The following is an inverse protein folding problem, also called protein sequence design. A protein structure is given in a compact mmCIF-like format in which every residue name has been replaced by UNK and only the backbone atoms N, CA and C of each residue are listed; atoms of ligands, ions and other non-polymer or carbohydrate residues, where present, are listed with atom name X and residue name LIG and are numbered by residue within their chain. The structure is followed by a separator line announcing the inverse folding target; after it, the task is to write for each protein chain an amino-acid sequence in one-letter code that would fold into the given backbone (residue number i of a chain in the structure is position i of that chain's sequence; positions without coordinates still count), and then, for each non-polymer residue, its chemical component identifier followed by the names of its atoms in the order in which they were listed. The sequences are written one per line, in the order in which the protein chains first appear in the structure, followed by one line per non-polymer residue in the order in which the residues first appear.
data_IF_322673970143
#
_entry.id   IF_322673970143
#
_cell.length_a   1.000
_cell.length_b   1.000
_cell.length_c   1.000
_cell.angle_alpha   90.00
_cell.angle_beta   90.00
_cell.angle_gamma   90.00
#
_symmetry.space_group_name_H-M   'P 1'
#
loop_
_entity.id
_entity.type
_entity.pdbx_description
1 polymer ?
#
# COMPACT_ATOMS: atom_id res chain seq x y z
N UNK A 1 -12.34 0.74 15.33
CA UNK A 1 -11.04 1.23 15.18
C UNK A 1 -11.19 2.17 14.41
N UNK A 2 -11.21 2.72 13.25
CA UNK A 2 -11.92 4.13 12.68
C UNK A 2 -11.68 5.38 14.53
N UNK A 3 -13.47 4.85 15.44
CA UNK A 3 -13.58 5.95 15.93
C UNK A 3 -13.05 5.72 17.15
N UNK A 4 -11.89 4.69 17.44
CA UNK A 4 -10.86 4.72 18.55
C UNK A 4 -9.49 5.52 17.74
N UNK A 5 -8.97 5.24 16.59
CA UNK A 5 -7.85 6.47 15.84
C UNK A 5 -8.43 8.26 16.31
N UNK A 6 -9.94 7.98 15.96
CA UNK A 6 -9.95 9.66 16.33
C UNK A 6 -9.66 9.71 17.63
N UNK A 7 -9.99 9.06 18.48
CA UNK A 7 -10.37 9.07 19.90
C UNK A 7 -8.31 9.44 20.77
N UNK A 8 -7.50 8.73 19.79
CA UNK A 8 -5.76 8.48 19.20
C UNK A 8 -5.64 9.91 18.74
N UNK A 9 -6.40 10.62 18.14
CA UNK A 9 -5.93 11.95 17.45
C UNK A 9 -5.88 11.60 16.03
N UNK A 10 -5.77 10.62 15.57
CA UNK A 10 -5.47 10.70 13.88
C UNK A 10 -6.89 10.89 13.44
N UNK A 11 -6.85 12.54 12.26
CA UNK A 11 -7.52 12.76 11.45
C UNK A 11 -7.88 12.34 10.15
N UNK A 12 -6.78 11.47 9.57
CA UNK A 12 -6.46 11.06 8.28
C UNK A 12 -6.25 9.69 8.35
N UNK A 13 -6.85 8.61 7.50
CA UNK A 13 -6.41 6.82 7.28
C UNK A 13 -6.06 6.77 5.34
N UNK A 14 -5.43 6.06 5.37
CA UNK A 14 -5.00 5.98 4.13
C UNK A 14 -5.79 4.08 4.31
N UNK A 15 -6.64 3.30 3.61
CA UNK A 15 -6.47 2.27 3.73
C UNK A 15 -5.54 1.20 3.20
N UNK A 16 -4.91 0.36 3.53
CA UNK A 16 -3.96 -0.33 2.73
C UNK A 16 -4.52 -1.92 2.40
N UNK A 17 -5.20 -2.41 2.08
CA UNK A 17 -5.77 -3.94 1.97
C UNK A 17 -4.43 -4.37 1.01
N UNK A 18 -4.12 -5.38 1.35
CA UNK A 18 -2.85 -6.44 0.73
C UNK A 18 -3.48 -6.82 -0.59
N UNK A 19 -2.39 -6.77 -1.48
CA UNK A 19 -2.46 -6.75 -2.71
C UNK A 19 -1.43 -7.99 -3.06
N UNK A 20 -1.71 -9.27 -2.68
CA UNK A 20 -0.85 -10.14 -2.82
C UNK A 20 -0.57 -10.82 -4.47
N UNK A 21 -1.66 -10.77 -5.30
CA UNK A 21 -1.65 -10.70 -7.02
C UNK A 21 -1.30 -9.01 -7.61
N UNK A 22 -1.02 -9.40 -9.00
CA UNK A 22 -0.07 -8.66 -9.64
C UNK A 22 -1.68 -7.61 -10.21
N UNK A 23 -1.52 -6.49 -9.73
CA UNK A 23 -3.05 -5.69 -10.00
C UNK A 23 -3.36 -5.14 -11.28
N UNK A 24 -2.53 -5.47 -12.58
CA UNK A 24 -2.06 -5.29 -14.13
C UNK A 24 -2.77 -6.40 -14.19
N UNK A 25 -2.79 -7.62 -13.99
CA UNK A 25 -3.34 -9.00 -14.06
C UNK A 25 -4.56 -9.21 -13.44
N UNK A 26 -5.23 -8.26 -12.79
CA UNK A 26 -6.69 -8.55 -11.80
C UNK A 26 -6.96 -7.59 -11.59
N UNK A 27 -8.00 -6.56 -12.70
CA UNK A 27 -9.07 -5.68 -12.34
C UNK A 27 -10.17 -5.87 -11.57
N UNK A 28 -10.39 -7.36 -11.46
CA UNK A 28 -12.08 -7.31 -10.71
C UNK A 28 -11.34 -7.11 -9.38
N UNK A 29 -9.91 -7.13 -8.60
CA UNK A 29 -9.56 -7.08 -7.46
C UNK A 29 -9.52 -5.02 -6.60
N UNK A 30 -9.62 -4.41 -7.89
CA UNK A 30 -9.36 -3.29 -8.01
C UNK A 30 -10.90 -2.81 -7.21
N UNK A 31 -11.40 -3.27 -8.25
CA UNK A 31 -13.39 -2.70 -8.10
C UNK A 31 -13.93 -3.42 -6.71
N UNK A 32 -12.97 -4.09 -6.39
CA UNK A 32 -14.03 -5.10 -5.13
C UNK A 32 -13.45 -3.99 -3.83
N UNK A 33 -11.80 -3.71 -4.08
CA UNK A 33 -11.58 -2.57 -2.97
C UNK A 33 -12.23 -1.29 -3.14
N UNK A 34 -12.59 -0.93 -4.21
CA UNK A 34 -13.14 0.10 -4.30
C UNK A 34 -14.84 0.51 -3.84
N UNK A 35 -15.16 -0.42 -4.01
CA UNK A 35 -16.54 -0.59 -3.67
C UNK A 35 -16.51 -0.95 -1.81
N UNK A 36 -16.04 -1.65 -1.58
CA UNK A 36 -15.36 -2.06 0.07
C UNK A 36 -15.35 -0.80 0.94
N UNK A 37 -14.55 0.00 0.19
CA UNK A 37 -14.17 1.14 1.02
C UNK A 37 -15.43 2.30 0.67
N UNK A 38 -15.86 2.12 -0.18
CA UNK A 38 -17.49 3.05 -0.26
C UNK A 38 -18.49 2.94 0.91
N UNK A 39 -18.49 1.49 1.02
CA UNK A 39 -19.44 0.68 1.60
C UNK A 39 -18.75 1.30 3.32
N UNK A 40 -17.30 1.91 3.50
CA UNK A 40 -16.66 1.94 4.57
C UNK A 40 -17.11 3.74 4.91
N UNK A 41 -16.84 4.55 3.91
CA UNK A 41 -17.08 5.71 3.98
C UNK A 41 -18.60 6.21 4.04
N UNK A 42 -19.35 5.26 4.27
CA UNK A 42 -20.73 5.14 3.95
C UNK A 42 -21.03 5.25 5.65
N UNK A 43 -20.72 4.15 5.83
CA UNK A 43 -21.18 3.83 7.63
C UNK A 43 -19.90 4.74 8.38
N UNK A 44 -19.12 5.56 8.20
CA UNK A 44 -18.45 6.27 8.86
C UNK A 44 -18.90 7.42 8.77
N UNK A 45 -19.71 7.79 7.99
CA UNK A 45 -20.42 9.63 7.43
C UNK A 45 -21.61 9.42 8.32
N UNK A 46 -22.78 7.76 8.46
CA UNK A 46 -23.88 7.90 8.97
C UNK A 46 -23.49 7.41 10.45
N UNK A 47 -22.46 7.47 10.86
CA UNK A 47 -22.01 7.71 12.69
C UNK A 47 -21.18 8.67 12.68
N UNK A 48 -21.44 9.92 12.36
CA UNK A 48 -21.10 10.97 11.85
C UNK A 48 -19.53 11.17 12.65
N UNK A 49 -18.79 10.27 11.96
CA UNK A 49 -17.13 10.33 12.92
C UNK A 49 -16.36 11.33 11.93
N UNK A 50 -16.28 12.71 12.06
CA UNK A 50 -15.27 13.05 11.43
C UNK A 50 -14.18 12.91 10.94
N UNK A 51 -13.59 12.14 10.19
CA UNK A 51 -12.07 11.79 9.65
C UNK A 51 -11.93 11.62 7.94
N UNK A 52 -10.88 11.90 7.53
CA UNK A 52 -10.48 11.55 6.26
C UNK A 52 -10.21 10.31 5.84
N UNK A 53 -11.10 9.48 5.08
CA UNK A 53 -10.83 8.37 4.65
C UNK A 53 -10.01 8.25 2.77
N UNK A 54 -8.87 7.88 2.79
CA UNK A 54 -8.39 7.26 1.43
C UNK A 54 -8.19 5.89 1.05
N UNK A 55 -8.09 5.68 -0.38
CA UNK A 55 -7.81 4.14 -0.25
C UNK A 55 -6.49 4.12 -0.99
N UNK A 56 -5.98 3.14 -0.55
CA UNK A 56 -4.60 2.91 -1.68
C UNK A 56 -4.17 1.16 -1.43
N UNK A 57 -3.14 0.71 -1.00
CA UNK A 57 -2.46 -0.70 -0.75
C UNK A 57 -1.20 -0.73 -0.37
N UNK A 58 -1.47 -2.27 0.29
CA UNK A 58 0.20 -2.58 0.78
C UNK A 58 0.29 -3.54 -0.30
N UNK A 59 1.34 -3.71 -1.03
CA UNK A 59 1.50 -3.95 -2.60
C UNK A 59 2.85 -5.39 -1.87
N UNK A 60 2.49 -6.57 -1.72
CA UNK A 60 3.70 -7.67 -2.22
C UNK A 60 4.41 -7.28 -3.09
N UNK A 61 5.95 -7.33 -2.53
CA UNK A 61 6.48 -7.40 -3.88
C UNK A 61 6.76 -8.04 -5.26
N UNK A 62 6.64 -7.59 -6.03
CA UNK A 62 6.49 -8.18 -6.94
C UNK A 62 7.06 -7.65 -8.21
N UNK A 63 7.50 -8.61 -9.12
CA UNK A 63 8.40 -7.86 -10.63
C UNK A 63 7.38 -7.26 -11.59
N UNK A 64 7.74 -6.11 -12.22
CA UNK A 64 7.18 -5.10 -13.01
C UNK A 64 6.35 -4.64 -12.01
N UNK A 65 7.03 -3.70 -11.37
CA UNK A 65 5.96 -2.77 -10.38
C UNK A 65 5.94 -1.40 -10.94
N UNK A 66 6.81 -1.53 -12.15
CA UNK A 66 6.14 0.12 -12.46
C UNK A 66 4.67 -0.15 -12.92
N UNK A 67 4.24 -1.37 -13.59
CA UNK A 67 3.10 -1.36 -14.26
C UNK A 67 1.73 -1.93 -13.66
N UNK A 68 2.65 -2.14 -11.91
CA UNK A 68 1.76 -2.44 -11.03
C UNK A 68 1.11 -1.22 -10.37
N UNK A 69 2.17 -0.71 -10.42
CA UNK A 69 2.38 0.99 -9.49
C UNK A 69 1.30 1.94 -10.22
N UNK A 70 1.03 1.86 -11.73
CA UNK A 70 -0.10 2.67 -12.48
C UNK A 70 -1.10 2.07 -12.42
N UNK A 71 -1.46 1.27 -12.08
CA UNK A 71 -3.08 0.98 -11.38
C UNK A 71 -3.52 1.90 -10.50
N UNK A 72 -4.64 1.53 -10.51
CA UNK A 72 -5.36 2.83 -9.47
C UNK A 72 -5.50 2.40 -8.20
N UNK A 73 -4.99 1.45 -7.55
CA UNK A 73 -4.82 1.04 -6.22
C UNK A 73 -3.26 0.79 -6.00
N UNK A 74 -2.18 1.12 -7.19
CA UNK A 74 -0.90 1.09 -6.92
C UNK A 74 -0.23 2.10 -6.09
N UNK A 75 -0.77 3.19 -6.00
CA UNK A 75 -0.14 4.01 -4.62
C UNK A 75 -1.26 4.16 -3.41
N UNK A 76 -0.50 4.71 -2.67
CA UNK A 76 -1.44 5.49 -1.59
C UNK A 76 -2.00 6.97 -1.99
N UNK A 77 -3.62 6.66 -1.23
CA UNK A 77 -4.32 7.48 -1.39
C UNK A 77 -4.91 7.75 -2.98
N UNK A 78 -4.28 6.91 -3.91
CA UNK A 78 -4.38 7.10 -5.21
C UNK A 78 -3.38 8.23 -6.08
N UNK A 79 -2.46 8.83 -5.23
CA UNK A 79 -1.65 9.92 -5.46
C UNK A 79 -0.54 9.62 -6.43
N UNK A 80 -0.15 8.70 -7.15
CA UNK A 80 0.40 8.39 -8.58
C UNK A 80 1.89 8.39 -7.87
N UNK A 81 2.42 8.72 -6.73
CA UNK A 81 3.82 8.86 -6.59
C UNK A 81 4.35 7.57 -5.19
N UNK A 82 3.53 7.51 -4.61
CA UNK A 82 4.18 6.84 -3.45
C UNK A 82 3.39 5.39 -3.38
N UNK A 83 4.04 4.20 -3.61
CA UNK A 83 3.58 3.11 -3.59
C UNK A 83 3.88 2.43 -2.52
N UNK A 84 3.38 1.87 -1.44
CA UNK A 84 3.67 0.93 -0.13
C UNK A 84 3.90 -0.47 -0.79
N UNK A 85 5.07 -0.82 -0.57
CA UNK A 85 5.67 -2.00 -1.00
C UNK A 85 6.02 -3.09 0.49
N UNK A 86 5.37 -3.98 0.59
CA UNK A 86 5.72 -5.08 1.37
C UNK A 86 6.54 -6.11 0.73
N UNK A 87 7.64 -6.59 1.80
CA UNK A 87 8.12 -7.89 1.29
C UNK A 87 8.29 -9.26 1.98
N UNK A 88 8.41 -10.20 1.24
CA UNK A 88 8.11 -11.31 2.10
C UNK A 88 9.04 -11.27 3.39
N UNK A 89 8.34 -12.27 4.32
CA UNK A 89 9.45 -11.88 5.81
C UNK A 89 10.62 -12.39 5.52
N UNK A 90 11.23 -13.54 5.43
CA UNK A 90 11.77 -14.28 5.28
C UNK A 90 13.04 -14.41 4.50
N UNK A 91 12.86 -13.26 3.56
CA UNK A 91 13.86 -12.92 2.24
C UNK A 91 13.45 -11.86 1.14
N UNK A 92 14.70 -11.58 0.91
CA UNK A 92 14.70 -10.21 -0.16
C UNK A 92 14.60 -11.46 -1.74
N UNK A 93 13.78 -10.95 -2.39
CA UNK A 93 13.93 -11.73 -3.97
C UNK A 93 15.17 -10.91 -4.35
N UNK A 94 16.01 -12.00 -5.51
CA UNK A 94 16.85 -11.11 -5.82
C UNK A 94 16.42 -10.38 -6.94
N UNK A 95 17.48 -9.40 -6.92
CA UNK A 95 17.27 -8.07 -8.15
C UNK A 95 15.76 -7.48 -7.69
N UNK A 96 15.81 -7.40 -6.52
CA UNK A 96 14.84 -6.80 -5.60
C UNK A 96 15.28 -4.67 -5.80
N UNK A 97 16.70 -4.57 -6.03
CA UNK A 97 17.02 -3.42 -5.88
C UNK A 97 17.23 -2.75 -6.59
N UNK A 98 17.12 -3.68 -8.48
CA UNK A 98 17.24 -2.67 -9.56
C UNK A 98 16.13 -2.84 -10.04
N UNK A 99 14.99 -3.58 -9.58
CA UNK A 99 13.02 -3.07 -9.45
C UNK A 99 13.04 -2.13 -8.98
N UNK A 100 13.27 -2.14 -7.87
CA UNK A 100 13.15 -0.50 -7.16
C UNK A 100 13.87 0.46 -7.22
N UNK A 101 15.19 0.24 -8.43
CA UNK A 101 15.83 1.75 -8.51
C UNK A 101 14.78 2.11 -10.07
N UNK A 102 14.57 0.78 -10.89
CA UNK A 102 13.73 1.19 -12.30
C UNK A 102 12.09 2.21 -11.42
N UNK A 103 11.93 1.68 -10.99
CA UNK A 103 10.54 2.25 -9.98
C UNK A 103 10.62 3.44 -9.55
N UNK A 104 12.11 4.05 -8.93
CA UNK A 104 12.15 5.30 -8.77
C UNK A 104 12.66 6.65 -10.08
N UNK A 105 13.23 5.59 -10.85
CA UNK A 105 13.69 6.09 -12.30
C UNK A 105 11.86 6.55 -13.17
N UNK A 106 11.42 5.46 -12.94
CA UNK A 106 9.35 5.96 -13.19
C UNK A 106 8.98 7.12 -12.93
N UNK A 107 9.75 7.72 -11.62
CA UNK A 107 8.70 8.53 -11.24
C UNK A 107 8.16 8.65 -9.43
N UNK A 108 8.45 6.96 -9.09
CA UNK A 108 7.73 7.05 -8.09
C UNK A 108 8.86 6.79 -6.44
N UNK A 109 8.26 6.98 -5.63
CA UNK A 109 9.22 6.67 -4.42
C UNK A 109 8.62 5.67 -3.67
N UNK A 110 8.90 4.46 -3.57
CA UNK A 110 8.57 3.29 -2.91
C UNK A 110 8.70 3.81 -1.60
N UNK A 111 7.66 3.51 -0.58
CA UNK A 111 7.50 3.19 1.00
C UNK A 111 8.21 1.59 1.08
N UNK A 112 9.20 1.19 1.42
CA UNK A 112 8.74 -0.22 2.36
C UNK A 112 7.81 -0.44 3.17
N UNK A 113 6.94 -1.21 3.30
CA UNK A 113 6.76 -1.56 4.84
C UNK A 113 7.45 -2.54 5.62
N UNK A 114 7.05 -2.06 6.86
CA UNK A 114 7.57 -2.45 7.94
C UNK A 114 8.70 -3.54 7.81
N UNK A 115 9.84 -2.72 7.41
CA UNK A 115 10.83 -3.48 7.51
C UNK A 115 11.99 -3.71 8.46
N UNK A 116 11.61 -3.94 9.71
CA UNK A 116 11.83 -4.36 10.77
C UNK A 116 11.11 -6.39 10.84
N UNK A 117 9.73 -6.22 10.18
CA UNK A 117 9.64 -7.36 10.00
C UNK A 117 10.13 -8.59 9.22
N UNK A 118 10.97 -7.72 8.40
CA UNK A 118 11.90 -8.77 7.37
C UNK A 118 13.24 -9.28 8.21
N UNK A 119 12.88 -10.50 7.79
CA UNK A 119 14.89 -10.91 8.83
C UNK A 119 15.74 -10.59 8.07
N UNK A 120 15.52 -10.51 6.85
CA UNK A 120 17.08 -10.15 6.59
C UNK A 120 17.09 -8.89 6.66
N UNK A 121 16.39 -8.01 5.97
CA UNK A 121 16.60 -6.40 6.25
C UNK A 121 16.98 -5.97 7.87
N UNK A 122 15.67 -6.67 8.71
CA UNK A 122 16.27 -6.03 10.24
C UNK A 122 17.60 -6.73 11.02
N UNK A 123 18.10 -7.66 10.19
CA UNK A 123 19.92 -8.24 10.61
C UNK A 123 20.82 -7.16 10.22
N UNK A 124 20.13 -6.25 9.15
CA UNK A 124 21.59 -5.61 8.55
C UNK A 124 21.30 -4.08 8.51
N UNK A 125 20.78 -3.93 9.67
CA UNK A 125 20.84 -2.08 10.06
C UNK A 125 22.05 -1.26 9.75
N UNK A 126 22.56 -1.28 9.25
CA UNK A 126 24.05 -0.62 9.15
C UNK A 126 24.17 -0.23 7.71
N UNK A 127 23.30 -0.60 6.41
CA UNK A 127 23.21 -0.42 5.53
C UNK A 127 21.96 0.90 5.02
#
# INVERSE_FOLDING_TARGET
MIAQGVGDGISAVVATPHILVPLNANTRLSEICERRFEELKERVDEQGINIRLFLGSEILFQFDLVSICRQRLGTLAGNGKYPLIEFPLNSLPHGFEEELFRLQLSGFVPIIAHPERNMTLSRDVER
#
